data_IF_495994258192
#
_entry.id   IF_495994258192
#
_cell.length_a   1.000
_cell.length_b   1.000
_cell.length_c   1.000
_cell.angle_alpha   90.00
_cell.angle_beta   90.00
_cell.angle_gamma   90.00
#
_symmetry.space_group_name_H-M   'P 1'
#
loop_
_entity.id
_entity.type
_entity.pdbx_description
1 polymer ?
#
# COMPACT_ATOMS: atom_id res chain seq x y z
N UNK A 1 93.13 13.05 47.20
CA UNK A 1 93.04 12.68 46.34
C UNK A 1 91.25 12.65 46.44
N UNK A 2 90.59 13.52 45.44
CA UNK A 2 89.32 13.61 45.72
C UNK A 2 88.63 12.66 45.22
N UNK A 3 87.50 12.52 45.57
CA UNK A 3 86.25 11.66 44.94
C UNK A 3 85.27 12.30 43.92
N UNK A 4 85.62 11.31 42.58
CA UNK A 4 84.84 11.57 41.78
C UNK A 4 83.23 11.78 41.93
N UNK A 5 82.30 12.58 42.26
CA UNK A 5 80.93 12.25 42.00
C UNK A 5 80.58 12.27 40.95
N UNK A 6 79.86 11.18 40.31
CA UNK A 6 79.02 10.82 39.36
C UNK A 6 77.67 11.62 39.80
N UNK A 7 77.78 11.39 38.49
CA UNK A 7 76.07 12.79 38.36
C UNK A 7 75.18 11.49 37.09
N UNK A 8 74.88 10.95 38.46
CA UNK A 8 73.62 9.72 37.53
C UNK A 8 72.49 9.89 37.58
N UNK A 9 71.94 11.40 38.14
CA UNK A 9 70.47 12.01 38.01
C UNK A 9 70.08 12.55 36.70
N UNK A 10 71.26 12.91 35.81
CA UNK A 10 70.50 13.66 34.61
C UNK A 10 69.92 12.30 33.78
N UNK A 11 70.22 11.14 34.02
CA UNK A 11 69.01 10.27 32.85
C UNK A 11 67.90 9.67 33.19
N UNK A 12 67.73 9.83 34.70
CA UNK A 12 66.20 9.70 34.93
C UNK A 12 65.41 10.63 34.77
N UNK A 13 65.90 11.74 35.33
CA UNK A 13 64.79 13.17 34.56
C UNK A 13 64.68 13.25 33.03
N UNK A 14 65.36 12.61 31.99
CA UNK A 14 65.47 13.08 30.19
C UNK A 14 64.26 12.09 30.37
N UNK A 15 64.19 10.65 30.80
CA UNK A 15 63.75 9.88 30.77
C UNK A 15 62.22 9.73 31.03
N UNK A 16 61.85 10.19 31.97
CA UNK A 16 60.26 10.90 32.56
C UNK A 16 59.65 11.88 31.82
N UNK A 17 60.40 13.43 31.13
CA UNK A 17 60.22 14.04 30.05
C UNK A 17 59.74 13.36 28.91
N UNK A 18 60.19 12.83 28.18
CA UNK A 18 60.15 12.16 26.82
C UNK A 18 59.14 11.38 27.22
N UNK A 19 58.73 10.19 27.99
CA UNK A 19 57.49 9.09 28.45
C UNK A 19 56.34 9.96 28.75
N UNK A 20 56.46 11.28 29.00
CA UNK A 20 55.13 12.32 29.58
C UNK A 20 55.25 13.03 28.27
N UNK A 21 55.77 13.58 27.50
CA UNK A 21 55.46 13.99 26.05
C UNK A 21 54.72 13.11 25.15
N UNK A 22 55.45 12.01 24.77
CA UNK A 22 55.26 10.70 24.12
C UNK A 22 53.51 10.12 24.42
N UNK A 23 53.04 10.00 26.20
CA UNK A 23 51.84 10.03 26.44
C UNK A 23 50.82 11.05 25.70
N UNK A 24 51.46 12.50 26.47
CA UNK A 24 50.59 13.58 25.74
C UNK A 24 50.11 13.51 24.18
N UNK A 25 50.82 13.27 23.47
CA UNK A 25 50.97 13.17 22.24
C UNK A 25 49.93 11.99 21.47
N UNK A 26 50.16 11.24 22.15
CA UNK A 26 48.89 9.62 22.06
C UNK A 26 47.75 10.21 22.16
N UNK A 27 47.65 10.66 23.42
CA UNK A 27 46.23 11.10 23.66
C UNK A 27 45.99 12.32 22.94
N UNK A 28 46.60 13.40 22.37
CA UNK A 28 46.03 14.33 21.88
C UNK A 28 45.84 13.33 20.11
N UNK A 29 46.26 12.54 19.85
CA UNK A 29 46.27 11.91 18.31
C UNK A 29 45.11 11.45 18.66
N UNK A 30 44.96 10.65 20.21
CA UNK A 30 43.34 9.88 20.17
C UNK A 30 41.94 10.73 20.49
N UNK A 31 42.25 11.71 20.79
CA UNK A 31 41.23 12.44 20.61
C UNK A 31 40.89 13.64 19.47
N UNK A 32 42.27 13.80 18.59
CA UNK A 32 41.88 14.18 16.94
C UNK A 32 40.95 12.99 16.33
N UNK A 33 41.28 11.82 16.68
CA UNK A 33 40.48 10.74 15.98
C UNK A 33 39.27 10.37 16.25
N UNK A 34 39.13 10.42 17.45
CA UNK A 34 37.47 10.65 17.99
C UNK A 34 36.59 11.95 17.44
N UNK A 35 36.97 13.09 17.47
CA UNK A 35 36.62 13.79 17.17
C UNK A 35 36.34 13.83 15.25
N UNK A 36 36.96 13.19 14.82
CA UNK A 36 37.22 13.19 13.65
C UNK A 36 35.92 12.09 13.29
N UNK A 37 35.93 11.13 14.01
CA UNK A 37 35.17 9.90 14.04
C UNK A 37 33.40 10.43 14.68
N UNK A 38 33.21 11.29 15.08
CA UNK A 38 32.35 12.00 15.83
C UNK A 38 32.06 13.07 14.93
N UNK A 39 32.59 13.73 14.03
CA UNK A 39 32.22 14.74 13.16
C UNK A 39 31.75 13.55 11.45
N UNK A 40 32.13 12.71 11.43
CA UNK A 40 31.87 11.46 10.46
C UNK A 40 30.35 11.54 10.76
N UNK A 41 30.32 11.22 11.54
CA UNK A 41 28.93 9.90 12.46
C UNK A 41 27.97 11.48 12.21
N UNK A 42 28.39 12.08 12.93
CA UNK A 42 27.16 13.65 12.77
C UNK A 42 26.73 13.75 11.14
N UNK A 43 27.81 14.19 10.97
CA UNK A 43 27.95 14.47 9.02
C UNK A 43 26.74 13.35 8.05
N UNK A 44 26.90 11.86 8.58
CA UNK A 44 26.10 10.93 8.28
C UNK A 44 24.57 10.97 8.37
N UNK A 45 24.53 11.52 9.96
CA UNK A 45 23.21 11.67 10.65
C UNK A 45 22.77 12.76 10.10
N UNK A 46 23.17 13.57 9.63
CA UNK A 46 22.79 15.08 9.14
C UNK A 46 22.04 14.48 8.00
N UNK A 47 23.06 14.01 6.79
CA UNK A 47 22.71 13.90 5.69
C UNK A 47 21.57 12.67 5.41
N UNK A 48 21.39 11.95 6.20
CA UNK A 48 20.56 10.50 6.24
C UNK A 48 18.61 12.02 6.58
N UNK A 49 18.97 12.87 8.10
CA UNK A 49 17.84 13.35 8.77
C UNK A 49 17.49 14.31 6.91
N UNK A 50 18.22 15.41 6.51
CA UNK A 50 18.11 15.88 5.13
C UNK A 50 17.33 15.22 4.30
N UNK A 51 17.59 13.74 4.18
CA UNK A 51 17.49 12.99 2.96
C UNK A 51 15.49 12.72 3.43
N UNK A 52 15.45 12.85 4.06
CA UNK A 52 14.05 12.29 4.99
C UNK A 52 13.20 13.70 5.31
N UNK A 53 13.53 14.84 4.49
CA UNK A 53 13.12 16.06 4.54
C UNK A 53 12.93 16.87 6.06
N UNK A 54 13.95 16.59 6.65
CA UNK A 54 14.14 17.35 8.08
C UNK A 54 15.01 18.48 7.81
N UNK A 55 15.55 19.51 8.50
CA UNK A 55 15.85 20.99 8.36
C UNK A 55 17.23 20.50 9.17
N UNK A 56 17.09 19.67 10.34
CA UNK A 56 18.23 19.19 11.21
C UNK A 56 18.01 17.90 12.24
N UNK A 57 19.12 17.52 12.61
CA UNK A 57 19.11 16.29 13.41
C UNK A 57 18.10 16.45 15.05
N UNK A 58 17.93 17.48 15.28
CA UNK A 58 16.98 18.36 16.68
C UNK A 58 15.83 18.62 15.91
N UNK A 59 15.06 19.00 14.73
CA UNK A 59 14.02 18.71 14.11
C UNK A 59 13.45 17.32 13.87
N UNK A 60 14.26 16.19 13.95
CA UNK A 60 13.88 15.25 13.35
C UNK A 60 13.45 14.40 14.57
N UNK A 61 14.35 14.42 15.58
CA UNK A 61 14.26 13.79 17.08
C UNK A 61 12.89 14.42 17.70
N UNK A 62 12.76 16.15 17.91
CA UNK A 62 11.47 16.23 18.11
C UNK A 62 10.11 15.67 17.71
N UNK A 63 10.16 15.83 16.24
CA UNK A 63 9.02 15.82 14.77
C UNK A 63 8.93 13.90 15.55
N UNK A 64 9.97 13.37 15.95
CA UNK A 64 9.70 11.54 16.23
C UNK A 64 9.09 11.53 17.78
N UNK A 65 9.65 12.09 18.02
CA UNK A 65 8.63 12.24 20.30
C UNK A 65 7.60 13.18 19.94
N UNK A 66 7.44 14.04 19.65
CA UNK A 66 6.10 14.55 19.14
C UNK A 66 4.86 13.63 18.48
N UNK A 67 5.38 13.05 17.58
CA UNK A 67 4.25 12.12 16.65
C UNK A 67 4.12 10.57 17.87
N UNK A 68 5.28 10.40 18.33
CA UNK A 68 5.37 9.22 18.98
C UNK A 68 4.28 9.45 20.45
N UNK A 69 3.82 10.41 20.85
CA UNK A 69 3.29 10.71 22.05
C UNK A 69 1.77 11.01 21.12
N UNK A 70 2.24 11.37 20.63
CA UNK A 70 0.48 11.64 19.58
C UNK A 70 0.01 10.62 19.36
N UNK A 71 0.86 9.57 18.86
CA UNK A 71 0.25 8.27 18.34
C UNK A 71 -0.27 6.98 19.57
N UNK A 72 0.39 7.47 20.89
CA UNK A 72 -0.04 6.98 22.11
C UNK A 72 -1.65 7.88 22.15
N UNK A 73 -2.18 8.61 22.17
CA UNK A 73 -2.98 9.10 22.28
C UNK A 73 -4.25 8.87 21.03
N UNK A 74 -3.75 8.63 19.78
CA UNK A 74 -4.45 7.84 19.02
C UNK A 74 -5.50 6.93 19.66
N UNK A 75 -6.97 7.45 19.32
CA UNK A 75 -7.89 6.23 19.56
C UNK A 75 -8.59 5.91 18.07
N UNK A 76 -7.79 4.58 17.44
CA UNK A 76 -8.82 4.43 15.88
C UNK A 76 -9.83 3.93 16.48
N UNK A 77 -10.64 4.20 15.10
CA UNK A 77 -11.98 3.32 14.65
C UNK A 77 -11.46 1.72 15.06
N UNK A 78 -12.28 1.02 16.26
CA UNK A 78 -12.14 -0.47 16.22
C UNK A 78 -12.88 -1.14 15.48
N UNK A 79 -12.92 -2.49 14.89
CA UNK A 79 -13.66 -3.75 14.28
C UNK A 79 -13.59 -4.68 14.88
N UNK A 80 -14.27 -5.49 15.38
CA UNK A 80 -14.17 -7.10 15.78
C UNK A 80 -15.00 -7.90 15.11
N UNK A 81 -14.11 -9.19 14.49
CA UNK A 81 -14.11 -9.78 13.68
C UNK A 81 -14.41 -11.28 14.07
N UNK A 82 -15.80 -12.01 14.10
CA UNK A 82 -15.83 -13.34 14.69
C UNK A 82 -16.02 -13.93 13.84
N UNK A 83 -15.04 -15.40 13.65
CA UNK A 83 -14.83 -16.27 12.26
C UNK A 83 -15.48 -17.51 12.81
N UNK A 84 -16.01 -18.28 12.94
CA UNK A 84 -16.43 -19.66 13.99
C UNK A 84 -14.82 -20.75 12.87
N UNK A 85 -14.46 -21.28 14.54
CA UNK A 85 -13.37 -22.05 14.28
C UNK A 85 -13.60 -23.19 12.86
N UNK A 86 -14.40 -23.66 12.64
CA UNK A 86 -14.06 -24.59 10.92
C UNK A 86 -14.24 -23.60 9.82
N UNK A 87 -14.77 -22.29 9.82
CA UNK A 87 -14.68 -21.70 8.46
C UNK A 87 -13.45 -21.06 8.50
N UNK A 88 -12.90 -20.30 9.93
CA UNK A 88 -11.07 -19.94 10.49
C UNK A 88 -10.03 -20.54 9.73
N UNK A 89 -10.96 -22.39 10.00
CA UNK A 89 -9.44 -23.10 9.34
C UNK A 89 -9.31 -23.28 7.95
N UNK A 90 -10.56 -23.23 7.36
CA UNK A 90 -10.64 -23.08 5.83
C UNK A 90 -9.79 -21.91 4.81
N UNK A 91 -9.90 -20.94 6.25
CA UNK A 91 -9.27 -19.57 5.46
C UNK A 91 -7.69 -19.76 5.81
N UNK A 92 -7.40 -20.82 6.99
CA UNK A 92 -5.85 -20.88 7.07
C UNK A 92 -5.28 -21.90 5.87
N UNK A 93 -5.95 -22.96 5.67
CA UNK A 93 -5.69 -23.72 4.66
C UNK A 93 -5.48 -23.29 3.25
N UNK A 94 -6.67 -22.38 2.96
CA UNK A 94 -6.27 -21.41 1.84
C UNK A 94 -5.11 -20.86 1.53
N UNK A 95 -5.27 -20.22 2.96
CA UNK A 95 -4.41 -19.04 3.17
C UNK A 95 -2.44 -20.41 2.68
N UNK A 96 -2.39 -21.48 3.76
CA UNK A 96 -1.44 -22.40 3.23
C UNK A 96 -0.78 -22.79 1.97
N UNK A 97 -1.89 -23.05 1.22
CA UNK A 97 -1.93 -23.30 -0.63
C UNK A 97 -1.41 -22.08 -0.90
N UNK A 98 -1.89 -21.14 -0.95
CA UNK A 98 -1.72 -19.77 -1.56
C UNK A 98 -0.10 -19.48 -1.40
N UNK A 99 0.18 -19.48 -0.28
CA UNK A 99 1.63 -19.59 0.28
C UNK A 99 3.06 -20.47 -0.43
N UNK A 100 2.28 -22.09 -0.09
CA UNK A 100 3.00 -23.16 -1.22
C UNK A 100 2.97 -22.75 -2.34
N UNK A 101 2.00 -22.04 -3.49
CA UNK A 101 2.03 -21.67 -4.67
C UNK A 101 2.76 -20.23 -5.10
N UNK A 102 2.79 -19.48 -4.19
CA UNK A 102 3.31 -18.02 -3.91
C UNK A 102 2.50 -17.26 -4.78
N UNK A 103 1.27 -17.30 -4.92
CA UNK A 103 0.51 -16.39 -5.48
C UNK A 103 -1.24 -17.13 -4.80
N UNK A 104 -2.12 -16.00 -4.70
CA UNK A 104 -3.52 -16.25 -4.34
C UNK A 104 -4.45 -16.17 -5.57
N UNK A 105 -4.85 -17.24 -6.36
CA UNK A 105 -6.01 -17.56 -6.84
C UNK A 105 -7.60 -17.63 -6.79
N UNK A 106 -8.26 -16.31 -7.30
CA UNK A 106 -9.37 -15.94 -6.79
C UNK A 106 -10.63 -17.23 -6.81
N UNK A 107 -10.15 -18.53 -7.94
CA UNK A 107 -10.85 -19.15 -8.19
C UNK A 107 -10.97 -20.71 -6.85
N UNK A 108 -9.78 -20.51 -6.91
CA UNK A 108 -9.42 -21.54 -5.81
C UNK A 108 -9.02 -21.24 -4.21
N UNK A 109 -8.63 -20.25 -4.02
CA UNK A 109 -8.94 -19.81 -2.34
C UNK A 109 -10.01 -18.41 -2.30
N UNK A 110 -10.85 -18.27 -3.39
CA UNK A 110 -11.88 -17.43 -3.41
C UNK A 110 -13.26 -17.58 -2.47
N UNK A 111 -12.94 -18.78 -1.90
CA UNK A 111 -14.39 -19.02 -1.00
C UNK A 111 -14.75 -18.03 -0.15
N UNK A 112 -15.96 -17.75 0.06
CA UNK A 112 -16.38 -16.79 1.08
C UNK A 112 -16.90 -17.48 2.48
N UNK A 113 -15.93 -17.17 3.31
CA UNK A 113 -16.62 -18.00 4.52
C UNK A 113 -17.49 -16.56 4.85
N UNK A 114 -18.56 -17.41 5.83
CA UNK A 114 -19.63 -16.40 6.47
C UNK A 114 -18.88 -15.77 8.21
N UNK A 115 -18.74 -14.83 8.58
CA UNK A 115 -18.50 -14.22 10.02
C UNK A 115 -19.42 -13.15 10.51
N UNK A 116 -19.53 -12.55 10.97
CA UNK A 116 -19.59 -11.37 12.39
C UNK A 116 -18.66 -10.56 12.31
N UNK A 117 -19.07 -8.63 11.82
CA UNK A 117 -18.71 -7.38 12.58
C UNK A 117 -19.49 -6.82 12.85
N UNK A 118 -18.45 -6.35 14.25
CA UNK A 118 -18.85 -5.73 14.98
C UNK A 118 -18.42 -4.29 15.12
N UNK A 119 -19.07 -3.28 14.75
CA UNK A 119 -18.63 -1.86 14.63
C UNK A 119 -19.63 -0.55 15.90
N UNK A 120 -18.82 0.22 16.30
CA UNK A 120 -19.62 0.48 17.15
C UNK A 120 -20.77 -0.25 18.12
N UNK A 121 -20.58 -1.21 18.74
CA UNK A 121 -21.73 -1.90 19.27
C UNK A 121 -23.05 -2.57 18.65
N UNK A 122 -22.71 -2.47 17.21
CA UNK A 122 -23.51 -2.95 16.28
C UNK A 122 -22.98 -3.91 15.58
N UNK A 123 -23.58 -5.64 16.13
CA UNK A 123 -23.46 -6.64 15.02
C UNK A 123 -23.76 -6.87 13.91
N UNK A 124 -23.29 -6.99 12.89
CA UNK A 124 -23.57 -7.45 11.25
C UNK A 124 -23.13 -8.31 10.11
N UNK A 125 -23.90 -9.42 10.58
CA UNK A 125 -23.50 -10.27 9.37
C UNK A 125 -22.42 -10.09 8.23
N UNK A 126 -21.72 -10.73 7.57
CA UNK A 126 -20.83 -10.72 6.86
C UNK A 126 -20.61 -11.95 6.13
N UNK A 127 -19.49 -11.76 4.89
CA UNK A 127 -19.01 -12.88 4.53
C UNK A 127 -17.38 -12.72 3.84
N UNK A 128 -16.54 -13.09 4.08
CA UNK A 128 -14.86 -12.85 4.44
C UNK A 128 -14.23 -13.32 3.71
N UNK A 129 -13.37 -13.54 2.65
CA UNK A 129 -12.01 -14.14 1.93
C UNK A 129 -11.15 -13.84 2.32
N UNK A 130 -9.62 -14.65 2.18
CA UNK A 130 -8.29 -13.86 1.40
C UNK A 130 -8.47 -13.32 0.33
N UNK A 131 -7.79 -11.73 0.68
CA UNK A 131 -7.42 -10.69 -0.49
C UNK A 131 -6.50 -10.83 -0.96
N UNK A 132 -5.97 -10.56 -1.89
CA UNK A 132 -4.83 -9.75 -2.95
C UNK A 132 -4.91 -10.99 -4.17
N UNK A 133 -3.53 -10.75 -4.45
CA UNK A 133 -2.67 -12.05 -5.88
C UNK A 133 -2.02 -12.50 -5.67
N UNK A 134 -0.96 -11.50 -4.52
CA UNK A 134 0.39 -11.46 -4.22
C UNK A 134 0.81 -12.22 -2.94
N UNK A 135 1.78 -12.92 -2.46
CA UNK A 135 1.36 -13.74 -0.99
C UNK A 135 1.95 -12.47 -0.01
N UNK A 136 2.23 -11.59 0.23
CA UNK A 136 2.40 -10.36 0.83
C UNK A 136 0.99 -9.61 2.13
N UNK A 137 -0.16 -10.35 1.40
CA UNK A 137 -0.79 -9.99 1.86
C UNK A 137 -1.49 -11.33 3.25
N UNK A 138 -0.53 -12.15 3.12
CA UNK A 138 -0.94 -13.28 3.64
C UNK A 138 0.09 -13.83 4.93
N UNK A 139 1.54 -12.67 4.72
CA UNK A 139 2.74 -12.41 5.51
C UNK A 139 2.19 -12.61 6.96
N UNK A 140 2.84 -13.34 7.81
CA UNK A 140 2.72 -13.24 9.21
C UNK A 140 1.40 -13.32 10.19
N UNK A 141 1.17 -12.80 10.73
CA UNK A 141 -0.14 -12.90 12.01
C UNK A 141 -1.29 -12.03 10.89
N UNK A 142 -0.93 -11.02 10.10
CA UNK A 142 -1.86 -9.97 9.76
C UNK A 142 -2.02 -10.48 8.10
N UNK A 143 -3.19 -11.07 7.81
CA UNK A 143 -3.92 -11.51 6.83
C UNK A 143 -4.17 -10.53 6.22
N UNK A 144 -5.00 -10.11 4.75
CA UNK A 144 -5.68 -9.57 4.54
C UNK A 144 -7.20 -10.32 3.70
N UNK A 145 -8.03 -9.31 4.57
CA UNK A 145 -9.18 -9.79 3.76
C UNK A 145 -10.53 -9.20 2.94
N UNK A 146 -11.09 -9.81 1.94
CA UNK A 146 -12.36 -8.75 1.18
C UNK A 146 -13.25 -9.77 1.95
N UNK A 147 -14.03 -7.90 2.12
CA UNK A 147 -15.22 -8.73 2.84
C UNK A 147 -16.48 -7.40 2.36
N UNK A 148 -17.77 -8.50 2.66
CA UNK A 148 -18.91 -8.25 1.73
C UNK A 148 -19.88 -8.30 3.10
N UNK A 149 -20.94 -7.20 3.20
CA UNK A 149 -21.93 -6.91 4.13
C UNK A 149 -22.75 -7.85 3.87
N UNK A 150 -23.49 -8.49 4.27
CA UNK A 150 -24.91 -9.47 3.75
C UNK A 150 -26.39 -8.44 4.46
N UNK A 151 -27.09 -8.75 3.64
CA UNK A 151 -28.08 -8.15 3.64
C UNK A 151 -28.42 -6.46 2.70
N UNK A 152 -29.14 -5.35 3.74
CA UNK A 152 -28.77 -4.21 3.48
C UNK A 152 -27.46 -3.32 4.51
N UNK A 153 -26.65 -3.80 5.02
CA UNK A 153 -25.60 -3.22 6.09
C UNK A 153 -25.05 -2.69 5.21
N UNK A 154 -24.53 -1.76 6.08
CA UNK A 154 -22.98 -0.96 5.17
C UNK A 154 -22.04 -1.09 6.19
N UNK A 155 -21.02 -0.99 6.09
CA UNK A 155 -19.92 -0.78 7.07
C UNK A 155 -19.64 0.69 6.44
N UNK A 156 -19.37 1.85 7.12
CA UNK A 156 -19.03 3.18 7.00
C UNK A 156 -19.50 3.40 5.48
N UNK A 157 -20.79 3.20 5.07
CA UNK A 157 -21.04 3.34 3.65
C UNK A 157 -21.11 2.17 2.90
N UNK A 158 -20.25 1.48 2.81
CA UNK A 158 -19.76 0.86 2.20
C UNK A 158 -20.58 -1.02 2.09
N UNK A 159 -20.75 -1.01 0.89
CA UNK A 159 -21.29 -2.93 1.00
C UNK A 159 -20.05 -3.98 0.69
N UNK A 160 -19.46 -3.62 0.12
CA UNK A 160 -17.89 -4.26 0.25
C UNK A 160 -16.65 -3.66 0.49
N UNK A 161 -15.71 -4.16 0.89
CA UNK A 161 -14.34 -3.17 1.43
C UNK A 161 -13.33 -4.70 1.60
N UNK A 162 -12.05 -4.07 1.17
CA UNK A 162 -10.89 -5.10 2.01
C UNK A 162 -10.49 -4.18 3.46
N UNK A 163 -9.68 -5.17 4.35
CA UNK A 163 -9.09 -4.84 5.29
C UNK A 163 -7.63 -5.08 4.56
N UNK A 164 -6.73 -4.52 4.93
CA UNK A 164 -5.28 -4.85 4.66
C UNK A 164 -3.90 -4.42 5.41
N UNK A 165 -2.84 -5.15 5.57
CA UNK A 165 -1.87 -4.86 6.83
C UNK A 165 -1.56 -3.09 5.95
N UNK A 166 -1.27 -2.45 6.13
CA UNK A 166 -0.57 -1.03 6.20
C UNK A 166 0.48 -1.06 5.12
N UNK A 167 1.39 -1.77 5.95
CA UNK A 167 2.52 -1.65 5.04
C UNK A 167 2.29 -2.60 3.55
N UNK A 168 1.48 -3.51 2.81
CA UNK A 168 1.42 -3.84 1.48
C UNK A 168 1.33 -2.67 0.25
N UNK A 169 0.66 -1.72 1.14
CA UNK A 169 0.77 -0.07 -0.15
C UNK A 169 1.37 1.00 0.72
N UNK A 170 2.93 0.53 1.42
CA UNK A 170 3.51 1.90 1.86
C UNK A 170 3.07 2.33 2.85
N UNK A 171 1.56 1.81 3.68
CA UNK A 171 1.80 3.10 5.19
C UNK A 171 0.71 3.98 4.79
N UNK A 172 1.06 5.39 4.30
CA UNK A 172 0.23 6.19 4.15
C UNK A 172 0.63 6.62 3.02
N UNK A 173 1.05 6.13 1.72
CA UNK A 173 1.33 6.70 0.53
C UNK A 173 -0.11 6.29 -0.09
N UNK A 174 -0.81 4.86 -0.32
CA UNK A 174 -2.03 4.87 -0.55
C UNK A 174 -3.26 5.81 0.11
N UNK A 175 -3.05 6.21 1.01
CA UNK A 175 -3.98 7.38 1.73
C UNK A 175 -3.82 8.53 1.07
N UNK A 176 -2.67 8.99 1.01
CA UNK A 176 -2.39 10.31 0.38
C UNK A 176 -2.87 9.98 -1.50
N UNK A 177 -2.24 9.45 -1.57
CA UNK A 177 -2.58 8.72 -3.17
C UNK A 177 -4.33 9.09 -3.30
N UNK A 178 -4.85 8.49 -2.30
CA UNK A 178 -6.55 8.40 -2.78
C UNK A 178 -6.87 10.32 -2.23
N UNK A 179 -6.75 10.50 -0.84
CA UNK A 179 -6.45 12.48 -0.81
C UNK A 179 -6.60 12.85 -2.06
N UNK A 180 -5.24 12.98 -2.57
CA UNK A 180 -4.62 13.87 -3.65
C UNK A 180 -5.59 13.46 -4.92
N UNK A 181 -5.73 12.65 -4.97
CA UNK A 181 -7.13 11.82 -6.58
C UNK A 181 -8.23 12.68 -6.24
N UNK A 182 -9.04 12.77 -4.83
CA UNK A 182 -10.34 13.20 -4.37
C UNK A 182 -10.27 14.83 -4.50
N UNK A 183 -8.87 15.41 -4.02
CA UNK A 183 -9.13 17.06 -4.25
C UNK A 183 -8.75 17.77 -6.09
N UNK A 184 -8.44 16.71 -7.18
CA UNK A 184 -8.43 16.91 -8.08
C UNK A 184 -10.06 16.16 -8.56
N UNK A 185 -11.12 15.91 -8.18
CA UNK A 185 -11.92 15.60 -8.46
C UNK A 185 -12.70 14.30 -9.41
N UNK A 186 -10.67 13.25 -8.97
CA UNK A 186 -11.11 11.98 -9.72
C UNK A 186 -11.97 11.04 -8.48
N UNK A 187 -12.58 10.39 -9.11
CA UNK A 187 -12.90 9.48 -8.38
C UNK A 187 -11.70 8.19 -7.72
N UNK A 188 -12.01 8.27 -6.18
CA UNK A 188 -10.92 8.05 -5.01
C UNK A 188 -11.64 7.05 -4.21
N UNK A 189 -10.99 5.91 -4.04
CA UNK A 189 -11.89 5.24 -3.02
C UNK A 189 -11.74 5.66 -1.33
N UNK A 190 -12.75 5.19 -0.53
CA UNK A 190 -12.77 5.55 0.91
C UNK A 190 -11.34 4.78 1.39
N UNK A 191 -10.48 5.50 2.00
CA UNK A 191 -9.24 4.64 2.48
C UNK A 191 -8.78 5.27 4.00
N UNK A 192 -9.16 4.48 5.01
CA UNK A 192 -9.12 4.84 6.62
C UNK A 192 -8.64 3.85 7.18
N UNK A 193 -7.86 3.78 8.32
CA UNK A 193 -6.55 3.45 9.16
C UNK A 193 -8.02 2.86 10.32
N UNK A 194 -7.82 1.70 11.17
CA UNK A 194 -8.65 1.01 11.81
C UNK A 194 -8.30 -0.36 12.68
N UNK A 195 -8.84 -0.25 13.89
CA UNK A 195 -7.76 -1.50 14.64
C UNK A 195 -8.55 -2.36 14.23
N UNK A 196 -8.12 -3.54 14.36
CA UNK A 196 -8.52 -4.99 14.08
C UNK A 196 -8.40 -5.72 15.17
N UNK A 197 -9.58 -6.63 15.81
CA UNK A 197 -9.62 -7.85 16.52
C UNK A 197 -9.99 -8.60 15.72
N UNK A 198 -9.31 -10.11 15.93
CA UNK A 198 -10.12 -11.23 15.14
C UNK A 198 -10.05 -12.42 16.10
N UNK A 199 -11.35 -12.99 16.97
CA UNK A 199 -11.61 -13.88 17.48
C UNK A 199 -10.86 -13.47 18.75
N UNK A 200 -11.09 -12.16 19.10
CA UNK A 200 -10.85 -11.88 20.65
C UNK A 200 -9.16 -11.50 20.72
N UNK A 201 -8.70 -11.59 19.79
CA UNK A 201 -7.16 -11.32 19.44
C UNK A 201 -7.39 -9.96 18.73
N UNK A 202 -6.28 -9.35 19.20
CA UNK A 202 -6.00 -7.88 18.52
C UNK A 202 -5.01 -8.02 17.76
N UNK A 203 -5.44 -7.96 16.21
CA UNK A 203 -4.15 -7.59 14.95
C UNK A 203 -3.71 -6.14 14.84
N UNK A 204 -4.12 -5.02 15.61
CA UNK A 204 -3.51 -4.05 15.47
C UNK A 204 -3.92 -3.24 14.36
N UNK A 205 -3.24 -2.17 13.49
CA UNK A 205 -4.26 -0.98 12.53
C UNK A 205 -3.86 -2.11 11.29
N UNK A 206 -5.08 -1.36 10.91
CA UNK A 206 -5.22 -2.29 9.22
C UNK A 206 -5.59 -0.91 8.30
N UNK A 207 -5.56 -0.54 6.81
CA UNK A 207 -6.18 -0.16 5.98
C UNK A 207 -7.92 -0.62 5.61
N UNK A 208 -8.22 0.03 5.60
CA UNK A 208 -9.61 -0.31 4.91
C UNK A 208 -9.62 0.59 3.75
N UNK A 209 -10.12 -0.17 2.45
CA UNK A 209 -10.56 -0.15 1.37
C UNK A 209 -11.47 -0.26 0.52
N UNK A 210 -12.10 0.50 0.29
CA UNK A 210 -13.29 0.55 -0.54
C UNK A 210 -13.32 -0.23 -1.93
N UNK A 211 -14.21 -1.04 -2.29
CA UNK A 211 -14.50 -1.88 -3.23
C UNK A 211 -15.00 -0.98 -4.64
N UNK A 212 -15.14 -1.47 -5.75
CA UNK A 212 -15.40 -0.35 -6.53
C UNK A 212 -17.19 -1.09 -6.81
N UNK A 213 -18.30 -0.57 -6.20
CA UNK A 213 -19.34 -0.24 -5.99
C UNK A 213 -20.62 0.83 -6.38
N UNK A 214 -21.30 0.87 -6.47
CA UNK A 214 -22.52 2.30 -6.63
C UNK A 214 -22.27 3.10 -5.65
N UNK A 215 -21.35 2.60 -3.93
CA UNK A 215 -21.58 3.24 -3.30
C UNK A 215 -20.29 4.12 -3.69
N UNK A 216 -19.45 3.49 -4.01
CA UNK A 216 -17.98 4.43 -5.06
C UNK A 216 -18.64 5.59 -5.36
N UNK A 217 -19.58 5.55 -6.42
CA UNK A 217 -19.68 6.00 -7.32
C UNK A 217 -20.57 7.32 -6.57
N UNK A 218 -21.25 7.21 -5.69
CA UNK A 218 -22.42 7.76 -4.76
C UNK A 218 -21.71 8.81 -4.18
N UNK A 219 -20.79 8.39 -3.37
CA UNK A 219 -19.01 8.75 -2.21
C UNK A 219 -19.16 9.82 -3.20
N UNK A 220 -18.34 9.58 -4.52
CA UNK A 220 -17.69 11.11 -5.31
C UNK A 220 -18.65 11.55 -6.04
N UNK A 221 -20.01 11.85 -5.48
CA UNK A 221 -20.96 12.09 -6.63
C UNK A 221 -21.06 12.26 -8.31
N UNK A 222 -21.08 10.82 -8.54
CA UNK A 222 -21.07 9.94 -9.70
C UNK A 222 -22.60 9.66 -10.34
N UNK A 223 -22.90 9.79 -10.75
CA UNK A 223 -24.35 8.58 -11.45
C UNK A 223 -24.12 7.65 -11.49
N UNK A 224 -24.72 6.31 -11.34
CA UNK A 224 -25.05 5.01 -11.38
C UNK A 224 -24.53 4.45 -12.59
N UNK A 225 -22.94 4.30 -13.21
CA UNK A 225 -23.01 3.45 -14.46
C UNK A 225 -21.63 2.52 -14.50
N UNK A 226 -21.50 2.00 -15.02
CA UNK A 226 -20.05 0.68 -15.33
C UNK A 226 -18.73 1.99 -14.82
N UNK A 227 -18.46 0.94 -14.23
CA UNK A 227 -16.87 0.77 -13.66
C UNK A 227 -16.28 -0.17 -13.99
N UNK A 228 -15.26 -0.13 -15.03
CA UNK A 228 -14.92 -1.27 -15.71
C UNK A 228 -13.50 -1.59 -15.98
N UNK A 229 -12.79 -2.87 -16.19
CA UNK A 229 -11.58 -2.75 -16.52
C UNK A 229 -11.43 -3.98 -17.49
N UNK A 230 -10.11 -4.56 -17.86
CA UNK A 230 -9.67 -5.25 -18.53
C UNK A 230 -9.40 -6.54 -17.57
N UNK A 231 -10.10 -7.51 -18.29
CA UNK A 231 -10.28 -9.06 -17.38
C UNK A 231 -8.75 -9.69 -17.39
N UNK A 232 -7.73 -9.39 -15.80
CA UNK A 232 -6.73 -9.70 -15.97
C UNK A 232 -6.44 -11.61 -15.38
N UNK A 233 -7.52 -12.43 -15.48
CA UNK A 233 -7.27 -14.06 -15.52
C UNK A 233 -6.19 -14.12 -15.80
N UNK A 234 -6.17 -14.19 -17.29
CA UNK A 234 -4.58 -15.25 -18.12
C UNK A 234 -3.87 -14.38 -17.63
N UNK A 235 -3.69 -13.05 -17.32
CA UNK A 235 -2.40 -12.40 -16.98
C UNK A 235 -1.86 -13.05 -15.84
N UNK A 236 -2.52 -13.25 -14.55
CA UNK A 236 -2.70 -14.18 -13.50
C UNK A 236 -2.58 -15.53 -13.83
N UNK A 237 -3.08 -16.28 -14.18
CA UNK A 237 -2.80 -17.39 -14.62
C UNK A 237 -1.27 -17.77 -15.10
N UNK A 238 -0.71 -17.00 -16.20
CA UNK A 238 0.61 -16.97 -16.63
C UNK A 238 1.85 -16.64 -16.26
N UNK A 239 1.21 -15.81 -15.44
CA UNK A 239 2.36 -15.35 -14.36
C UNK A 239 2.35 -16.28 -13.23
N UNK A 240 1.59 -17.03 -12.75
CA UNK A 240 1.11 -18.13 -12.12
C UNK A 240 2.37 -18.85 -12.46
N UNK A 241 2.38 -19.63 -13.74
CA UNK A 241 3.20 -20.19 -14.87
C UNK A 241 4.54 -19.94 -14.60
N UNK A 242 5.00 -18.81 -14.95
CA UNK A 242 6.25 -18.42 -15.21
C UNK A 242 6.72 -18.40 -13.99
N UNK A 243 6.39 -18.49 -12.14
CA UNK A 243 6.78 -18.42 -10.99
C UNK A 243 6.88 -20.14 -11.04
N UNK A 244 6.23 -21.33 -11.53
CA UNK A 244 7.04 -22.33 -12.03
C UNK A 244 8.09 -23.32 -12.40
N UNK A 245 8.84 -22.03 -13.21
CA UNK A 245 9.78 -22.66 -13.94
C UNK A 245 9.48 -22.10 -15.56
N UNK A 246 8.69 -21.44 -15.82
CA UNK A 246 8.36 -21.10 -17.32
C UNK A 246 8.51 -20.10 -18.15
N UNK A 247 9.10 -19.99 -19.41
CA UNK A 247 9.56 -18.63 -19.95
C UNK A 247 8.59 -17.59 -19.90
N UNK A 248 8.77 -16.48 -20.18
CA UNK A 248 8.34 -15.57 -20.00
C UNK A 248 7.08 -15.11 -21.05
N UNK A 249 5.86 -14.85 -20.35
CA UNK A 249 4.75 -14.47 -21.42
C UNK A 249 4.91 -13.57 -22.20
N UNK A 250 3.97 -13.52 -23.02
CA UNK A 250 3.68 -12.34 -23.85
C UNK A 250 3.01 -11.25 -23.51
N UNK A 251 2.72 -10.57 -22.14
CA UNK A 251 2.03 -9.42 -21.95
C UNK A 251 1.58 -8.59 -22.84
N UNK A 252 1.83 -8.49 -23.68
CA UNK A 252 1.04 -7.96 -24.65
C UNK A 252 -0.20 -8.55 -25.45
N UNK A 253 0.76 -10.01 -25.70
CA UNK A 253 -0.28 -10.97 -26.42
C UNK A 253 -1.92 -10.69 -25.34
N UNK A 254 -1.69 -11.06 -23.71
CA UNK A 254 -2.31 -11.18 -22.44
C UNK A 254 -3.41 -9.99 -22.43
N UNK A 255 -2.96 -8.84 -22.63
CA UNK A 255 -3.50 -7.39 -22.76
C UNK A 255 -4.63 -7.35 -24.01
N UNK A 256 -4.25 -7.41 -25.10
CA UNK A 256 -4.65 -7.59 -26.48
C UNK A 256 -6.10 -8.93 -26.39
N UNK A 257 -5.98 -10.01 -25.55
CA UNK A 257 -6.94 -10.66 -25.78
C UNK A 257 -7.60 -10.63 -24.42
N UNK A 258 -7.84 -9.82 -23.16
CA UNK A 258 -8.28 -9.61 -22.14
C UNK A 258 -9.77 -8.44 -22.37
N UNK A 259 -10.54 -9.42 -22.57
CA UNK A 259 -12.07 -8.97 -22.28
C UNK A 259 -12.34 -7.76 -21.15
N UNK A 260 -12.73 -6.25 -21.74
CA UNK A 260 -13.42 -5.39 -21.16
C UNK A 260 -14.63 -6.16 -20.74
N UNK A 261 -15.06 -5.65 -19.11
CA UNK A 261 -15.55 -6.33 -18.17
C UNK A 261 -16.00 -5.09 -17.09
N UNK A 262 -17.41 -5.01 -16.48
CA UNK A 262 -17.83 -4.42 -15.74
C UNK A 262 -17.50 -4.84 -14.24
N UNK A 263 -17.51 -4.16 -12.81
CA UNK A 263 -17.65 -4.65 -11.67
C UNK A 263 -19.07 -5.01 -11.35
N UNK A 264 -19.50 -6.13 -10.80
CA UNK A 264 -21.37 -6.33 -10.83
C UNK A 264 -21.67 -6.38 -12.10
N UNK A 265 -21.07 -6.68 -13.60
CA UNK A 265 -21.96 -7.12 -14.62
C UNK A 265 -22.97 -7.56 -14.44
N UNK A 266 -23.36 -9.02 -14.09
CA UNK A 266 -25.04 -9.96 -14.07
C UNK A 266 -25.75 -8.82 -13.01
N UNK A 267 -25.52 -8.24 -12.18
CA UNK A 267 -26.22 -7.07 -11.93
C UNK A 267 -26.97 -6.29 -12.38
N UNK A 268 -25.27 -5.89 -13.06
CA UNK A 268 -26.08 -4.42 -13.72
C UNK A 268 -26.84 -4.76 -14.64
N UNK A 269 -26.85 -5.53 -15.97
CA UNK A 269 -27.11 -6.00 -16.93
C UNK A 269 -28.66 -6.18 -17.15
N UNK A 270 -29.05 -6.23 -15.50
CA UNK A 270 -30.80 -6.31 -15.21
C UNK A 270 -31.35 -5.06 -15.36
N UNK A 271 -30.48 -3.88 -15.45
CA UNK A 271 -30.66 -2.33 -15.68
C UNK A 271 -30.79 -2.20 -17.09
N UNK A 272 -31.57 -1.85 -17.75
CA UNK A 272 -31.87 -1.63 -19.07
C UNK A 272 -30.74 0.11 -19.30
N UNK A 273 -30.90 0.91 -18.75
CA UNK A 273 -29.87 2.06 -18.86
C UNK A 273 -28.23 1.48 -18.33
N UNK A 274 -28.24 1.06 -17.61
CA UNK A 274 -26.85 0.36 -17.07
C UNK A 274 -26.33 -0.65 -18.19
N UNK A 275 -27.42 -1.24 -18.64
CA UNK A 275 -26.78 -2.48 -19.80
C UNK A 275 -26.19 -1.17 -21.35
N UNK A 276 -27.21 0.04 -21.31
CA UNK A 276 -27.05 0.75 -22.72
C UNK A 276 -25.20 1.26 -22.78
N UNK A 277 -24.96 1.97 -20.93
CA UNK A 277 -24.03 2.46 -20.47
C UNK A 277 -23.39 1.60 -20.62
N UNK A 278 -22.99 0.93 -20.24
CA UNK A 278 -22.36 -0.78 -20.34
C UNK A 278 -21.48 -0.95 -22.16
N UNK A 279 -22.61 -1.11 -22.88
CA UNK A 279 -22.32 -1.25 -24.37
C UNK A 279 -21.26 0.10 -24.93
N UNK A 280 -21.87 1.04 -24.46
CA UNK A 280 -21.23 2.56 -25.34
C UNK A 280 -19.78 2.42 -24.31
N UNK A 281 -19.44 1.83 -22.74
CA UNK A 281 -18.19 2.15 -22.64
C UNK A 281 -17.47 0.78 -22.86
N UNK A 282 -17.54 -0.84 -23.17
CA UNK A 282 -17.16 -1.76 -23.99
C UNK A 282 -16.43 -0.81 -25.23
N UNK A 283 -17.77 0.00 -26.45
CA UNK A 283 -17.23 0.19 -27.59
C UNK A 283 -16.26 1.22 -27.49
N UNK A 284 -15.94 2.58 -26.84
CA UNK A 284 -14.82 3.25 -26.64
C UNK A 284 -13.59 2.25 -26.08
N UNK A 285 -13.90 1.20 -25.41
CA UNK A 285 -12.77 0.18 -24.67
C UNK A 285 -11.66 -0.01 -25.73
N UNK A 286 -12.68 -0.81 -26.58
CA UNK A 286 -12.24 -1.24 -27.66
C UNK A 286 -11.83 -0.46 -29.19
N UNK A 287 -12.70 0.61 -29.14
CA UNK A 287 -12.69 1.53 -30.35
C UNK A 287 -10.97 2.15 -29.96
N UNK A 288 -10.75 2.29 -28.86
CA UNK A 288 -9.09 3.17 -28.34
C UNK A 288 -8.22 2.10 -28.42
N UNK A 289 -7.99 0.66 -28.12
CA UNK A 289 -7.14 -0.56 -28.02
C UNK A 289 -6.83 -0.38 -29.06
N UNK A 290 -8.27 -0.34 -30.58
CA UNK A 290 -7.98 -0.76 -31.60
C UNK A 290 -7.58 0.20 -32.49
N UNK A 291 -7.14 1.04 -31.96
CA UNK A 291 -6.71 2.81 -32.24
C UNK A 291 -7.71 3.17 -33.40
N UNK A 292 -9.18 2.98 -33.32
CA UNK A 292 -9.91 3.40 -34.52
C UNK A 292 -10.22 5.19 -33.92
N UNK A 293 -10.59 5.16 -32.45
CA UNK A 293 -10.33 6.88 -32.08
C UNK A 293 -8.86 7.07 -31.26
N UNK A 294 -9.19 8.19 -30.80
CA UNK A 294 -7.82 9.15 -30.22
C UNK A 294 -8.65 9.16 -28.72
N UNK A 295 -7.37 8.92 -27.76
CA UNK A 295 -7.55 9.56 -26.35
C UNK A 295 -8.77 10.41 -26.12
N UNK A 296 -8.89 11.55 -26.65
CA UNK A 296 -9.62 12.80 -26.23
C UNK A 296 -11.09 12.57 -27.03
N UNK A 297 -11.42 11.25 -28.06
CA UNK A 297 -12.39 10.98 -27.84
C UNK A 297 -12.94 10.04 -27.19
N UNK A 298 -11.67 8.95 -26.53
CA UNK A 298 -12.55 8.11 -25.33
C UNK A 298 -12.83 8.86 -23.98
N UNK A 299 -11.83 9.73 -23.82
CA UNK A 299 -11.38 10.04 -22.51
C UNK A 299 -12.28 11.63 -22.10
N UNK A 300 -12.34 11.98 -20.71
CA UNK A 300 -12.22 13.12 -19.84
C UNK A 300 -11.03 13.49 -20.00
N UNK A 301 -10.23 14.65 -20.59
CA UNK A 301 -8.54 14.56 -21.19
C UNK A 301 -8.08 15.38 -20.09
N UNK A 302 -9.36 16.34 -19.18
CA UNK A 302 -8.49 17.61 -17.74
C UNK A 302 -8.48 16.19 -17.34
N UNK A 303 -9.48 14.95 -16.72
CA UNK A 303 -9.46 14.10 -15.58
C UNK A 303 -8.15 13.06 -15.77
N UNK A 304 -8.01 12.70 -17.16
CA UNK A 304 -6.83 11.78 -16.94
C UNK A 304 -5.09 12.21 -17.47
N UNK A 305 -5.51 13.90 -17.55
CA UNK A 305 -3.76 14.38 -17.61
C UNK A 305 -3.95 14.68 -16.17
N UNK A 306 -4.69 15.10 -15.26
CA UNK A 306 -4.51 15.59 -13.51
C UNK A 306 -4.44 13.75 -12.84
N UNK A 307 -4.96 12.70 -13.11
CA UNK A 307 -4.82 11.00 -13.06
C UNK A 307 -3.12 10.85 -12.91
N UNK A 308 -2.98 11.09 -14.28
CA UNK A 308 -1.61 10.66 -14.75
C UNK A 308 -0.27 11.45 -13.81
N UNK A 309 -0.43 13.13 -13.99
CA UNK A 309 0.12 13.75 -12.92
C UNK A 309 0.52 13.19 -11.66
N UNK A 310 -0.78 13.51 -11.08
CA UNK A 310 -0.76 12.91 -9.85
C UNK A 310 -0.01 11.35 -9.54
N UNK A 311 0.10 10.60 -10.77
CA UNK A 311 0.91 8.81 -9.96
C UNK A 311 2.17 9.64 -10.38
N UNK A 312 2.72 9.96 -11.73
CA UNK A 312 3.74 10.77 -11.36
C UNK A 312 4.27 11.52 -10.67
N UNK A 313 3.75 12.20 -9.56
CA UNK A 313 4.47 13.03 -8.76
C UNK A 313 4.57 11.67 -7.39
N UNK A 314 3.49 11.04 -7.08
CA UNK A 314 3.81 10.42 -5.91
C UNK A 314 4.31 8.74 -6.35
N UNK A 315 4.76 8.37 -7.52
CA UNK A 315 5.05 7.28 -7.45
C UNK A 315 4.18 5.90 -7.94
N UNK A 316 3.04 6.49 -8.03
CA UNK A 316 1.83 5.38 -8.47
C UNK A 316 1.89 4.49 -9.45
N UNK A 317 2.64 3.96 -10.14
CA UNK A 317 2.86 3.16 -11.10
C UNK A 317 1.94 2.14 -11.19
N UNK A 318 0.89 1.50 -10.24
CA UNK A 318 0.55 0.35 -10.06
C UNK A 318 -0.74 0.79 -10.60
N UNK A 319 -1.36 1.90 -10.52
CA UNK A 319 -2.77 2.52 -10.77
C UNK A 319 -2.57 2.66 -12.72
N UNK A 320 -1.68 2.11 -12.96
CA UNK A 320 -1.33 2.41 -14.36
C UNK A 320 -1.37 1.22 -15.31
N UNK A 321 -1.17 0.22 -14.29
CA UNK A 321 -0.81 -1.42 -15.12
C UNK A 321 -1.90 -1.79 -15.66
N UNK A 322 -1.95 -2.14 -16.57
CA UNK A 322 -3.57 -2.46 -17.35
C UNK A 322 -4.02 -3.63 -17.19
N UNK A 323 -3.62 -4.61 -16.01
CA UNK A 323 -4.61 -5.32 -15.11
C UNK A 323 -5.06 -4.76 -13.98
N UNK A 324 -4.28 -3.54 -13.40
CA UNK A 324 -4.69 -3.04 -12.64
C UNK A 324 -6.08 -1.62 -12.63
N UNK A 325 -5.80 -1.05 -13.53
CA UNK A 325 -6.38 0.31 -14.20
C UNK A 325 -7.89 0.11 -14.46
N UNK A 326 -8.43 0.91 -14.19
CA UNK A 326 -10.20 1.20 -13.69
C UNK A 326 -10.93 2.36 -14.31
N UNK A 327 -12.06 2.31 -14.86
CA UNK A 327 -12.37 2.99 -15.84
C UNK A 327 -13.85 3.21 -15.37
N UNK A 328 -14.68 4.66 -15.02
CA UNK A 328 -16.02 4.91 -14.96
C UNK A 328 -16.03 5.69 -16.64
N UNK A 329 -18.16 5.20 -16.64
CA UNK A 329 -18.47 5.82 -17.68
C UNK A 329 -19.19 6.37 -17.39
N UNK A 330 -19.20 7.95 -17.46
CA UNK A 330 -19.88 9.33 -17.58
C UNK A 330 -20.43 9.17 -18.57
N UNK A 331 -22.30 8.62 -18.06
CA UNK A 331 -22.92 8.62 -19.21
C UNK A 331 -23.49 10.04 -19.69
N UNK A 332 -23.75 11.12 -18.83
CA UNK A 332 -23.26 12.51 -19.05
C UNK A 332 -22.56 12.99 -20.72
N UNK A 333 -21.21 12.80 -19.80
CA UNK A 333 -20.39 13.00 -21.34
C UNK A 333 -20.18 12.02 -22.60
N UNK A 334 -20.54 10.80 -22.19
CA UNK A 334 -19.85 9.69 -22.93
C UNK A 334 -18.76 9.43 -23.23
N UNK A 335 -17.53 9.47 -21.84
CA UNK A 335 -16.49 9.38 -21.84
C UNK A 335 -16.17 8.50 -20.30
N UNK A 336 -14.88 8.33 -21.06
CA UNK A 336 -14.15 7.50 -19.52
C UNK A 336 -13.84 8.21 -18.88
N UNK A 337 -13.78 8.16 -17.50
CA UNK A 337 -13.16 8.56 -16.21
C UNK A 337 -11.90 8.06 -15.36
N UNK A 338 -10.94 8.09 -15.27
CA UNK A 338 -9.77 6.95 -14.24
C UNK A 338 -10.81 6.74 -13.08
N UNK A 339 -10.10 5.84 -12.76
CA UNK A 339 -10.32 5.63 -11.27
C UNK A 339 -9.50 4.80 -10.22
N UNK A 340 -9.09 5.78 -9.60
CA UNK A 340 -7.98 5.73 -8.31
C UNK A 340 -8.04 4.35 -7.70
N UNK A 341 -6.85 3.76 -7.73
CA UNK A 341 -7.05 2.29 -7.67
C UNK A 341 -5.51 2.15 -7.26
#
# INVERSE_FOLDING_TARGET
>A
MPLKQNNDFTWIKRKKHSFFRRRNLILLITGIIIIGILTLISSAVSGFVRSKGYSNTWDFVETVISNYFSGTKASPETISLQIENKEYKKLEKNRQQALDRGVIVNDMDGEFVPATLEYKGKKMSIKLRLKGHMTDHLQEDKWSFRIKMSGANRFMGMKRFSIQHPGTRGYLAEWIYHELMKREGIIALRYKFIEVTVNGRNWGIYAVEENFENELLENNNRIKSPILRFNPDLYWINRLNELKDVNSFDEYATYYSANPEAYREEEGLKDSTWKANYLKAIALMESLRSRKISVSQAFDIDKLSKFHALIDLVGGEHSIDWSDIKYYFDPIKNKLEPVAY
#
